data_IF_768713740580
#
_entry.id   IF_768713740580
#
_cell.length_a   1.000
_cell.length_b   1.000
_cell.length_c   1.000
_cell.angle_alpha   90.00
_cell.angle_beta   90.00
_cell.angle_gamma   90.00
#
_symmetry.space_group_name_H-M   'P 1'
#
loop_
_entity.id
_entity.type
_entity.pdbx_description
1 polymer ?
#
# COMPACT_ATOMS: atom_id res chain seq x y z
N UNK A 1 13.68 17.19 8.92
CA UNK A 1 13.13 15.84 8.21
C UNK A 1 13.57 15.28 6.70
N UNK A 2 14.06 13.61 6.82
CA UNK A 2 14.25 13.50 6.03
C UNK A 2 13.20 12.68 4.88
N UNK A 3 13.04 12.82 3.56
CA UNK A 3 12.22 12.47 2.49
C UNK A 3 12.99 11.33 1.61
N UNK A 4 12.29 10.06 1.87
CA UNK A 4 12.82 9.18 1.14
C UNK A 4 11.87 8.86 -0.29
N UNK A 5 12.56 8.52 -1.04
CA UNK A 5 11.50 8.75 -2.61
C UNK A 5 11.10 7.03 -2.30
N UNK A 6 9.69 6.48 -2.91
CA UNK A 6 9.38 5.09 -3.13
C UNK A 6 9.57 4.77 -4.94
N UNK A 7 10.49 3.67 -5.02
CA UNK A 7 10.65 2.45 -4.59
C UNK A 7 12.47 2.95 -3.46
N UNK A 8 13.12 2.58 -2.64
CA UNK A 8 14.03 2.63 -1.96
C UNK A 8 14.64 1.11 -1.72
N UNK A 9 15.60 0.72 -1.24
CA UNK A 9 16.38 -0.54 -0.48
C UNK A 9 15.92 -0.67 0.64
N UNK A 10 15.89 0.55 1.55
CA UNK A 10 15.34 0.63 2.88
C UNK A 10 14.38 0.06 3.13
N UNK A 11 13.12 0.23 2.31
CA UNK A 11 11.80 0.16 2.41
C UNK A 11 11.83 -1.50 1.55
N UNK A 12 11.54 -2.05 2.45
CA UNK A 12 10.81 -3.65 2.58
C UNK A 12 9.19 -3.48 1.54
N UNK A 13 9.18 -4.01 0.70
CA UNK A 13 7.49 -3.79 0.50
C UNK A 13 7.17 -5.94 0.80
N UNK A 14 6.12 -5.78 1.29
CA UNK A 14 5.45 -7.32 1.76
C UNK A 14 4.11 -7.37 1.21
N UNK A 15 4.06 -8.71 1.29
CA UNK A 15 2.74 -9.06 0.15
C UNK A 15 2.12 -8.77 -0.68
N UNK A 16 3.38 -8.58 -2.03
CA UNK A 16 2.76 -7.98 -3.26
C UNK A 16 4.09 -9.07 -4.15
N UNK A 17 3.77 -10.33 -4.42
CA UNK A 17 4.15 -11.40 -5.16
C UNK A 17 5.15 -10.77 -6.42
N UNK A 18 4.66 -10.03 -7.02
CA UNK A 18 4.83 -9.27 -7.85
C UNK A 18 5.90 -7.92 -7.95
N UNK A 19 6.33 -7.23 -7.18
CA UNK A 19 6.65 -6.53 -6.24
C UNK A 19 7.48 -5.58 -7.92
N UNK A 20 8.65 -6.45 -7.66
CA UNK A 20 9.78 -6.44 -8.65
C UNK A 20 10.05 -6.31 -9.97
N UNK A 21 8.61 -6.41 -10.76
CA UNK A 21 8.14 -6.89 -11.80
C UNK A 21 7.16 -5.19 -12.33
N UNK A 22 6.15 -4.77 -10.92
CA UNK A 22 5.26 -3.89 -10.87
C UNK A 22 5.88 -2.32 -10.82
N UNK A 23 6.74 -2.33 -9.57
CA UNK A 23 7.42 -1.11 -8.98
C UNK A 23 7.05 -0.22 -10.70
N UNK A 24 6.88 0.90 -9.58
CA UNK A 24 6.78 1.96 -8.23
C UNK A 24 5.21 1.58 -7.64
N UNK A 25 4.10 0.65 -9.16
CA UNK A 25 3.04 0.29 -8.45
C UNK A 25 2.80 -0.55 -7.43
N UNK A 26 2.26 -0.24 -6.44
CA UNK A 26 1.52 -1.09 -5.21
C UNK A 26 0.44 -1.61 -6.14
N UNK A 27 0.72 -2.85 -6.59
CA UNK A 27 -1.13 -3.54 -7.02
C UNK A 27 0.22 -5.05 -7.70
N UNK A 28 -1.34 -6.01 -7.16
CA UNK A 28 -1.01 -7.54 -6.98
C UNK A 28 -1.34 -8.55 -7.63
N UNK A 29 -1.38 -7.67 -9.38
CA UNK A 29 -1.10 -8.34 -10.22
C UNK A 29 -0.04 -7.64 -11.52
N UNK A 30 0.82 -8.24 -12.00
CA UNK A 30 1.79 -7.57 -13.04
C UNK A 30 0.44 -8.06 -14.49
N UNK A 31 0.63 -6.60 -14.95
CA UNK A 31 0.23 -6.02 -16.28
C UNK A 31 -0.22 -7.16 -17.57
N UNK A 32 0.84 -7.60 -17.15
CA UNK A 32 1.00 -9.41 -18.36
C UNK A 32 -0.58 -10.09 -18.06
N UNK A 33 -0.99 -10.13 -17.03
CA UNK A 33 -2.17 -10.91 -16.80
C UNK A 33 -3.68 -10.32 -16.32
N UNK A 34 -3.52 -9.19 -17.99
CA UNK A 34 -5.00 -8.56 -17.97
C UNK A 34 -5.17 -9.33 -18.98
N UNK A 35 -5.17 -10.02 -20.16
CA UNK A 35 -6.01 -10.41 -20.71
C UNK A 35 -6.14 -12.21 -19.98
N UNK A 36 -5.47 -12.06 -19.17
CA UNK A 36 -6.04 -13.94 -18.55
C UNK A 36 -7.04 -13.74 -17.47
N UNK A 37 -7.04 -12.58 -17.13
CA UNK A 37 -7.75 -12.72 -15.85
C UNK A 37 -9.33 -11.94 -15.83
N UNK A 38 -10.42 -12.34 -15.74
CA UNK A 38 -11.44 -11.86 -15.69
C UNK A 38 -11.30 -10.06 -15.23
N UNK A 39 -12.11 -9.14 -15.77
CA UNK A 39 -11.66 -7.68 -15.39
C UNK A 39 -11.98 -7.40 -14.49
N UNK A 40 -12.94 -7.59 -13.92
CA UNK A 40 -13.26 -7.43 -12.04
C UNK A 40 -12.20 -7.93 -11.47
N UNK A 41 -11.66 -9.15 -11.77
CA UNK A 41 -10.84 -9.96 -10.72
C UNK A 41 -9.34 -9.23 -11.48
N UNK A 42 -8.80 -8.91 -12.28
CA UNK A 42 -7.65 -7.91 -12.52
C UNK A 42 -7.66 -6.40 -12.48
N UNK A 43 -9.04 -5.90 -12.17
CA UNK A 43 -9.28 -4.57 -11.36
C UNK A 43 -9.51 -4.35 -10.09
N UNK A 44 -9.68 -5.65 -9.45
CA UNK A 44 -9.38 -6.11 -8.06
C UNK A 44 -7.91 -6.42 -7.55
N UNK A 45 -7.38 -6.60 -7.92
CA UNK A 45 -5.47 -6.79 -7.90
C UNK A 45 -5.04 -5.00 -7.85
N UNK A 46 -5.98 -4.39 -8.44
CA UNK A 46 -5.16 -2.73 -8.26
C UNK A 46 -5.13 -2.21 -6.43
N UNK A 47 -5.78 -2.87 -5.99
CA UNK A 47 -5.85 -2.75 -4.75
C UNK A 47 -4.83 -3.33 -3.48
N UNK A 48 -4.50 -2.71 -2.19
CA UNK A 48 -3.33 -2.70 -1.74
C UNK A 48 -3.57 -3.54 -0.22
N UNK A 49 -4.58 -4.26 -0.73
CA UNK A 49 -5.00 -5.19 0.36
C UNK A 49 -4.22 -5.77 1.26
N UNK A 50 -3.82 -6.28 2.22
CA UNK A 50 -2.49 -7.04 2.72
C UNK A 50 -1.50 -6.30 2.61
N UNK A 51 -1.22 -5.55 1.80
CA UNK A 51 0.20 -4.90 1.43
C UNK A 51 0.96 -4.19 2.60
N UNK A 52 2.04 -4.48 2.92
CA UNK A 52 2.91 -3.74 4.06
C UNK A 52 4.28 -3.06 3.89
N UNK A 53 4.34 -1.72 3.95
CA UNK A 53 5.86 -1.16 3.63
C UNK A 53 6.84 -1.45 5.40
N UNK A 54 8.07 -1.92 5.10
CA UNK A 54 8.54 -2.12 6.34
C UNK A 54 9.68 -1.79 6.10
N UNK A 55 10.56 -1.03 7.06
CA UNK A 55 11.77 -0.16 7.38
C UNK A 55 12.47 0.08 8.83
N UNK A 56 13.82 -0.11 9.02
CA UNK A 56 13.97 0.17 10.23
C UNK A 56 14.75 1.79 10.54
N UNK A 57 14.23 2.63 11.82
CA UNK A 57 14.68 3.92 11.99
C UNK A 57 14.77 3.98 13.16
N UNK A 58 15.45 5.00 13.95
CA UNK A 58 15.57 5.46 14.80
C UNK A 58 15.04 6.98 15.28
N UNK A 59 14.27 7.30 14.12
CA UNK A 59 13.62 8.18 14.02
C UNK A 59 12.68 8.33 15.63
N UNK A 60 12.25 9.50 15.54
CA UNK A 60 10.75 9.44 16.75
C UNK A 60 9.45 10.30 15.72
N UNK A 61 9.63 10.33 14.83
CA UNK A 61 8.65 10.89 13.42
C UNK A 61 8.78 10.46 12.40
N UNK A 62 7.46 10.06 11.97
CA UNK A 62 7.48 9.18 10.49
C UNK A 62 6.22 10.37 10.02
N UNK A 63 6.91 10.48 8.66
CA UNK A 63 5.58 10.78 7.69
C UNK A 63 5.08 10.35 6.72
N UNK A 64 4.41 9.96 6.14
CA UNK A 64 3.70 9.62 4.72
C UNK A 64 3.61 9.60 3.92
N UNK A 65 4.14 10.60 2.46
CA UNK A 65 2.90 10.96 0.98
C UNK A 65 2.80 9.60 0.24
N UNK A 66 1.17 9.44 -0.04
CA UNK A 66 0.90 8.79 -0.50
C UNK A 66 0.01 9.26 -1.62
N UNK A 67 -0.33 9.16 -2.84
CA UNK A 67 -1.58 9.20 -3.66
C UNK A 67 -2.18 8.19 -3.90
N UNK A 68 -3.22 8.49 -3.43
CA UNK A 68 -4.51 7.26 -3.39
C UNK A 68 -6.02 7.71 -4.35
N UNK A 69 -6.30 6.69 -5.49
CA UNK A 69 -7.40 7.20 -6.38
C UNK A 69 -8.32 8.67 -5.30
N UNK A 70 -9.60 9.11 -5.76
CA UNK A 70 -10.26 10.12 -4.86
C UNK A 70 -11.68 8.85 -3.92
N UNK A 71 -11.50 8.85 -2.82
CA UNK A 71 -12.52 8.67 -1.86
C UNK A 71 -13.63 8.37 -2.29
N UNK A 72 -14.41 6.82 -2.74
CA UNK A 72 -15.60 6.35 -2.80
C UNK A 72 -16.62 5.75 -1.76
N UNK A 73 -17.85 6.48 -1.49
CA UNK A 73 -18.35 5.70 0.23
C UNK A 73 -18.67 4.68 -0.23
N UNK A 74 -18.55 3.30 0.36
CA UNK A 74 -19.35 2.89 0.44
C UNK A 74 -20.42 2.19 1.48
N UNK A 75 -21.47 1.36 1.73
CA UNK A 75 -22.49 1.32 2.66
C UNK A 75 -21.70 0.48 3.60
N UNK A 76 -20.67 -0.53 3.38
CA UNK A 76 -19.99 -1.53 4.05
C UNK A 76 -18.64 -0.94 4.50
N UNK A 77 -18.85 -0.21 4.01
CA UNK A 77 -16.93 -0.16 4.64
C UNK A 77 -16.40 1.49 5.01
N UNK A 78 -15.81 1.53 5.79
CA UNK A 78 -15.30 2.84 6.54
C UNK A 78 -14.29 3.43 5.36
N UNK A 79 -14.24 4.98 5.12
CA UNK A 79 -13.47 5.26 4.71
C UNK A 79 -11.68 4.96 4.95
N UNK A 80 -11.57 4.72 6.17
CA UNK A 80 -9.97 4.28 6.80
C UNK A 80 -9.96 2.53 6.32
N UNK A 81 -10.85 1.80 6.28
CA UNK A 81 -11.00 0.87 5.33
C UNK A 81 -10.39 0.57 3.88
N UNK A 82 -11.12 1.62 3.30
CA UNK A 82 -10.75 1.54 2.01
C UNK A 82 -9.37 2.49 1.69
N UNK A 83 -9.04 3.16 2.50
CA UNK A 83 -8.25 4.36 1.84
C UNK A 83 -7.00 4.55 3.02
N UNK A 84 -7.35 3.97 4.52
CA UNK A 84 -6.18 4.14 5.50
C UNK A 84 -5.09 3.34 5.59
N UNK A 85 -4.08 4.17 6.16
CA UNK A 85 -2.76 3.62 6.46
C UNK A 85 -2.80 3.47 7.99
N UNK A 86 -2.41 2.34 8.53
CA UNK A 86 -2.01 1.81 9.87
C UNK A 86 -0.31 1.31 10.20
N UNK A 87 0.06 2.41 11.04
CA UNK A 87 1.40 2.15 11.43
C UNK A 87 1.54 1.51 12.61
N UNK A 88 2.59 0.05 12.25
CA UNK A 88 2.82 -0.98 13.79
C UNK A 88 4.03 -0.59 14.11
N UNK A 89 4.30 -0.65 15.42
CA UNK A 89 5.96 -0.12 15.45
C UNK A 89 6.25 -1.37 16.70
N UNK A 90 7.25 -2.40 16.13
CA UNK A 90 7.11 -3.71 16.74
C UNK A 90 5.41 -5.00 17.27
N UNK A 91 5.31 -4.73 15.83
CA UNK A 91 4.00 -5.32 16.04
C UNK A 91 2.84 -4.95 16.82
N UNK A 92 2.91 -3.62 17.30
CA UNK A 92 2.24 -2.99 17.98
C UNK A 92 1.47 -1.54 16.99
N UNK A 93 -0.14 -1.25 16.88
CA UNK A 93 -0.47 -0.30 16.58
C UNK A 93 -0.04 0.76 17.08
N UNK A 94 0.03 1.66 16.19
CA UNK A 94 1.22 3.12 17.12
C UNK A 94 0.09 4.53 16.34
N UNK A 95 -0.62 3.69 15.30
CA UNK A 95 -1.39 5.04 14.57
C UNK A 95 -2.59 4.45 13.40
N UNK A 96 -3.53 4.86 13.29
CA UNK A 96 -4.72 4.74 12.05
C UNK A 96 -5.21 5.61 11.52
N UNK A 97 -4.67 6.25 10.48
CA UNK A 97 -4.83 7.51 9.72
C UNK A 97 -5.33 7.49 8.24
N UNK A 98 -6.33 8.24 7.67
CA UNK A 98 -6.73 8.27 6.29
C UNK A 98 -6.06 9.15 6.14
N UNK A 99 -5.33 9.50 4.56
CA UNK A 99 -5.18 10.66 3.77
C UNK A 99 -5.58 11.52 3.31
#
# INVERSE_FOLDING_TARGET
MQWIDFPDNRIQVCGLNWFDETAPKLQRFPDRHKNDLPEAVFNSGKQTAGVRLRFQSDTTTLSIRAKSPKFAPRTNMTQFTAQGISTYVNGRCWSARVP
#
